data_IF_147735164285
#
_entry.id   IF_147735164285
#
_cell.length_a   1.000
_cell.length_b   1.000
_cell.length_c   1.000
_cell.angle_alpha   90.00
_cell.angle_beta   90.00
_cell.angle_gamma   90.00
#
_symmetry.space_group_name_H-M   'P 1'
#
loop_
_entity.id
_entity.type
_entity.pdbx_description
1 polymer ?
#
# COMPACT_ATOMS: atom_id res chain seq x y z
N UNK A 1 -21.56 58.33 10.73
CA UNK A 1 -20.55 57.70 11.10
C UNK A 1 -21.12 56.20 11.08
N UNK A 2 -20.60 54.85 10.47
CA UNK A 2 -20.49 53.79 10.61
C UNK A 2 -21.57 53.03 11.38
N UNK A 3 -22.17 51.84 10.43
CA UNK A 3 -21.43 50.88 9.56
C UNK A 3 -22.54 49.31 9.04
N UNK A 4 -22.69 49.86 7.98
CA UNK A 4 -23.19 49.49 7.31
C UNK A 4 -22.75 47.35 7.30
N UNK A 5 -23.74 46.46 7.93
CA UNK A 5 -22.74 44.96 8.03
C UNK A 5 -23.29 44.31 6.52
N UNK A 6 -22.17 44.73 5.58
CA UNK A 6 -22.21 43.69 4.61
C UNK A 6 -22.24 41.88 4.91
N UNK A 7 -23.41 41.44 5.08
CA UNK A 7 -23.85 40.49 4.93
C UNK A 7 -22.68 39.57 3.50
N UNK A 8 -21.80 39.19 3.80
CA UNK A 8 -20.92 38.43 2.61
C UNK A 8 -21.90 37.34 2.27
N UNK A 9 -22.34 37.63 0.69
CA UNK A 9 -22.94 35.87 0.90
C UNK A 9 -22.07 34.98 0.90
N UNK A 10 -22.44 33.95 1.50
CA UNK A 10 -21.30 32.79 1.82
C UNK A 10 -21.80 31.57 0.70
N UNK A 11 -20.57 32.24 -0.25
CA UNK A 11 -19.87 31.54 -1.44
C UNK A 11 -20.84 30.34 -1.52
N UNK A 12 -21.65 29.88 -2.18
CA UNK A 12 -22.16 28.81 -2.43
C UNK A 12 -20.87 27.89 -3.05
N UNK A 13 -20.87 26.62 -2.60
CA UNK A 13 -19.98 25.73 -3.18
C UNK A 13 -20.94 25.20 -3.91
N UNK A 14 -20.78 25.40 -5.12
CA UNK A 14 -20.89 24.14 -5.62
C UNK A 14 -21.22 23.06 -5.92
N UNK A 15 -22.28 22.58 -5.25
CA UNK A 15 -22.24 20.73 -5.38
C UNK A 15 -22.35 20.35 -6.76
N UNK A 16 -20.85 20.27 -7.25
CA UNK A 16 -20.64 19.72 -8.90
C UNK A 16 -21.73 18.38 -8.44
N UNK A 17 -22.97 18.10 -9.42
CA UNK A 17 -23.61 16.63 -8.42
C UNK A 17 -22.47 15.59 -9.15
N UNK A 18 -22.47 14.88 -8.48
CA UNK A 18 -21.41 13.55 -8.51
C UNK A 18 -21.87 12.66 -9.57
N UNK A 19 -21.35 12.98 -10.78
CA UNK A 19 -22.20 11.48 -11.97
C UNK A 19 -20.69 10.56 -11.49
N UNK A 20 -21.35 9.68 -10.79
CA UNK A 20 -20.52 8.04 -11.21
C UNK A 20 -19.67 7.79 -12.20
N UNK A 21 -18.28 7.68 -12.22
CA UNK A 21 -17.66 7.24 -13.86
C UNK A 21 -18.35 5.90 -14.00
N UNK A 22 -18.65 5.65 -15.30
CA UNK A 22 -19.28 4.52 -16.28
C UNK A 22 -18.18 3.07 -15.07
N UNK A 23 -19.14 1.69 -14.82
CA UNK A 23 -17.96 0.96 -14.69
C UNK A 23 -16.95 0.64 -16.01
N UNK A 24 -15.76 -0.22 -15.15
CA UNK A 24 -15.12 0.09 -16.04
C UNK A 24 -15.39 -1.02 -17.13
N UNK A 25 -14.87 -1.28 -18.14
CA UNK A 25 -15.42 -2.58 -19.50
C UNK A 25 -13.91 -3.73 -18.70
N UNK A 26 -14.64 -4.84 -18.56
CA UNK A 26 -13.90 -5.75 -18.00
C UNK A 26 -12.47 -6.06 -19.11
N UNK A 27 -12.71 -6.15 -20.51
CA UNK A 27 -11.16 -6.16 -21.15
C UNK A 27 -11.25 -4.79 -22.00
N UNK A 28 -10.58 -3.73 -21.94
CA UNK A 28 -10.01 -2.76 -22.57
C UNK A 28 -8.78 -2.69 -23.20
N UNK A 29 -8.39 -3.72 -24.47
CA UNK A 29 -7.05 -3.78 -25.68
C UNK A 29 -6.65 -2.78 -25.45
N UNK A 30 -7.32 -1.69 -25.77
CA UNK A 30 -6.77 -0.11 -26.06
C UNK A 30 -5.98 0.61 -25.01
N UNK A 31 -6.15 -0.39 -23.94
CA UNK A 31 -5.29 0.20 -22.59
C UNK A 31 -3.96 -0.07 -22.73
N UNK A 32 -3.76 -1.27 -23.19
CA UNK A 32 -2.28 -1.81 -23.80
C UNK A 32 -1.38 -0.89 -24.87
N UNK A 33 -2.01 -0.32 -25.80
CA UNK A 33 -1.64 0.95 -26.64
C UNK A 33 -1.03 2.26 -26.06
N UNK A 34 -1.90 2.43 -24.29
CA UNK A 34 -1.20 3.56 -24.17
C UNK A 34 -0.21 4.01 -23.19
N UNK A 35 1.27 4.94 -23.77
CA UNK A 35 2.47 5.23 -22.84
C UNK A 35 2.46 5.15 -21.25
N UNK A 36 1.35 5.83 -20.89
CA UNK A 36 0.74 5.71 -19.31
C UNK A 36 0.43 4.77 -18.54
N UNK A 37 -0.19 3.49 -19.34
CA UNK A 37 -0.17 2.47 -18.88
C UNK A 37 1.26 1.72 -18.44
N UNK A 38 2.18 1.52 -18.77
CA UNK A 38 3.57 0.95 -19.06
C UNK A 38 4.20 2.10 -18.00
N UNK A 39 4.07 3.39 -17.82
CA UNK A 39 4.10 3.79 -16.66
C UNK A 39 3.61 3.83 -15.21
N UNK A 40 2.82 3.52 -15.53
CA UNK A 40 1.65 2.79 -14.07
C UNK A 40 2.54 1.94 -14.07
N UNK A 41 2.32 0.50 -14.91
CA UNK A 41 3.40 -0.78 -14.60
C UNK A 41 4.53 -0.48 -14.02
N UNK A 42 5.67 0.09 -14.50
CA UNK A 42 7.10 0.24 -13.79
C UNK A 42 6.75 1.49 -12.17
N UNK A 43 5.84 2.16 -12.12
CA UNK A 43 5.59 2.51 -11.10
C UNK A 43 5.01 1.41 -9.86
N UNK A 44 4.49 0.74 -9.95
CA UNK A 44 3.89 -0.36 -9.12
C UNK A 44 5.27 -1.73 -8.79
N UNK A 45 5.91 -1.54 -10.24
CA UNK A 45 7.35 -2.36 -9.96
C UNK A 45 7.98 -1.71 -8.72
N UNK A 46 8.64 -0.36 -9.14
CA UNK A 46 9.40 0.07 -8.51
C UNK A 46 8.91 0.08 -6.86
N UNK A 47 7.80 0.53 -6.51
CA UNK A 47 7.13 0.42 -5.73
C UNK A 47 7.05 -0.45 -4.67
N UNK A 48 6.80 -1.37 -5.53
CA UNK A 48 6.66 -2.74 -5.02
C UNK A 48 8.35 -3.54 -4.21
N UNK A 49 9.67 -3.30 -5.02
CA UNK A 49 10.54 -3.07 -5.19
C UNK A 49 11.09 -2.49 -3.69
N UNK A 50 10.87 -1.33 -3.68
CA UNK A 50 10.80 -0.24 -2.73
C UNK A 50 11.03 -0.75 -1.23
N UNK A 51 9.29 -0.84 -0.97
CA UNK A 51 8.65 -1.86 -0.26
C UNK A 51 9.31 -2.81 0.73
N UNK A 52 9.37 -4.09 -0.31
CA UNK A 52 9.99 -5.25 0.37
C UNK A 52 11.39 -4.99 0.86
N UNK A 53 12.29 -4.16 -0.12
CA UNK A 53 13.50 -3.73 0.39
C UNK A 53 13.46 -3.97 1.34
N UNK A 54 13.24 -2.14 1.60
CA UNK A 54 13.18 -1.26 3.16
C UNK A 54 12.24 -2.51 4.40
N UNK A 55 11.38 -3.13 4.16
CA UNK A 55 10.65 -3.73 5.44
C UNK A 55 11.51 -4.91 5.85
N UNK A 56 12.05 -5.60 4.38
CA UNK A 56 12.62 -6.89 5.21
C UNK A 56 14.36 -6.50 5.21
N UNK A 57 14.48 -5.73 4.94
CA UNK A 57 15.64 -4.84 5.71
C UNK A 57 15.73 -4.79 7.10
N UNK A 58 14.59 -4.28 7.25
CA UNK A 58 14.22 -3.60 8.60
C UNK A 58 14.28 -4.90 9.47
N UNK A 59 13.63 -5.77 9.54
CA UNK A 59 13.70 -7.50 9.57
C UNK A 59 14.56 -7.66 9.93
N UNK A 60 15.32 -7.90 9.26
CA UNK A 60 16.91 -8.85 9.38
C UNK A 60 17.66 -7.95 10.20
N UNK A 61 17.57 -6.41 9.98
CA UNK A 61 18.16 -5.68 11.07
C UNK A 61 17.75 -5.85 12.49
N UNK A 62 16.53 -5.57 12.69
CA UNK A 62 15.84 -6.11 14.09
C UNK A 62 16.49 -7.49 14.56
N UNK A 63 16.36 -8.56 13.71
CA UNK A 63 16.98 -9.63 14.35
C UNK A 63 18.39 -9.65 14.36
N UNK A 64 18.97 -9.37 13.72
CA UNK A 64 20.43 -9.03 13.83
C UNK A 64 21.01 -8.35 15.00
N UNK A 65 19.99 -7.26 15.45
CA UNK A 65 20.61 -6.78 16.86
C UNK A 65 20.22 -7.08 18.16
N UNK A 66 18.96 -7.93 18.21
CA UNK A 66 18.48 -8.70 19.53
C UNK A 66 19.27 -10.26 19.62
N UNK A 67 19.79 -10.89 18.31
CA UNK A 67 20.97 -11.91 18.69
C UNK A 67 22.17 -11.46 19.15
N UNK A 68 22.30 -12.02 20.27
CA UNK A 68 23.79 -12.20 21.20
C UNK A 68 24.07 -10.64 22.02
N UNK A 69 22.85 -9.82 21.62
CA UNK A 69 22.88 -8.55 23.11
C UNK A 69 22.31 -8.45 23.93
N UNK A 70 22.85 -8.64 25.37
CA UNK A 70 22.62 -8.70 27.00
C UNK A 70 21.32 -7.76 27.19
N UNK A 71 21.25 -6.60 26.50
CA UNK A 71 19.74 -5.86 26.26
C UNK A 71 19.00 -6.15 24.82
N UNK A 72 18.08 -7.28 25.46
CA UNK A 72 17.04 -8.04 24.80
C UNK A 72 16.26 -6.63 24.19
N UNK A 73 16.03 -5.48 24.60
CA UNK A 73 14.74 -4.34 23.81
C UNK A 73 15.74 -3.49 23.17
N UNK A 74 17.10 -3.41 22.70
CA UNK A 74 17.83 -2.30 22.21
C UNK A 74 17.85 -1.76 21.40
N UNK A 75 17.02 -2.94 20.28
CA UNK A 75 16.37 -2.92 19.04
C UNK A 75 15.46 -1.83 18.58
N UNK A 76 15.09 -1.79 17.41
CA UNK A 76 13.40 -0.93 16.61
C UNK A 76 12.57 -1.58 17.05
N UNK A 77 12.74 -2.75 17.87
CA UNK A 77 11.56 -3.59 18.11
C UNK A 77 10.56 -3.67 16.95
N UNK A 78 9.63 -4.82 17.65
CA UNK A 78 8.29 -5.07 16.84
C UNK A 78 7.02 -3.89 16.60
N UNK A 79 7.30 -3.02 17.18
CA UNK A 79 7.02 -1.92 16.71
C UNK A 79 7.52 -0.83 15.44
N UNK A 80 8.89 -0.99 15.41
CA UNK A 80 9.68 -0.50 14.69
C UNK A 80 9.48 -1.13 13.01
N UNK A 81 9.29 -2.35 13.49
CA UNK A 81 9.26 -3.24 12.27
C UNK A 81 7.68 -2.93 11.83
N UNK A 82 6.39 -3.11 12.48
CA UNK A 82 5.26 -2.34 12.15
C UNK A 82 5.26 -1.40 11.69
N UNK A 83 5.71 -0.09 11.87
CA UNK A 83 6.20 1.32 11.25
C UNK A 83 6.84 1.39 10.20
N UNK A 84 7.67 0.53 9.65
CA UNK A 84 8.60 0.38 8.02
C UNK A 84 7.34 -0.29 7.51
N UNK A 85 6.58 -1.04 7.80
CA UNK A 85 5.56 -1.60 6.59
C UNK A 85 4.73 -0.51 6.49
N UNK A 86 4.22 0.10 7.67
CA UNK A 86 2.72 0.94 7.80
C UNK A 86 3.51 2.31 7.01
N UNK A 87 4.89 2.47 7.28
CA UNK A 87 4.94 4.17 6.95
C UNK A 87 5.78 4.12 5.28
N UNK A 88 5.98 2.52 5.57
CA UNK A 88 6.45 2.60 3.30
C UNK A 88 5.32 2.86 2.90
N UNK A 89 3.73 1.89 3.06
CA UNK A 89 2.97 1.83 2.14
C UNK A 89 2.52 3.36 2.23
N UNK A 90 2.54 3.88 3.15
CA UNK A 90 1.98 5.40 2.95
C UNK A 90 2.73 6.64 2.20
N UNK A 91 4.21 6.23 2.35
CA UNK A 91 4.80 6.91 1.55
C UNK A 91 4.84 6.70 0.18
N UNK A 92 4.87 5.16 -0.19
CA UNK A 92 4.52 4.73 -1.78
C UNK A 92 3.06 5.15 -2.58
N UNK A 93 2.24 4.69 -1.68
CA UNK A 93 0.89 4.99 -1.93
C UNK A 93 0.63 6.56 -2.48
N UNK A 94 1.33 7.86 -1.82
CA UNK A 94 1.38 8.97 -1.71
C UNK A 94 2.15 9.19 -2.97
N UNK A 95 3.13 8.89 -2.95
CA UNK A 95 3.98 9.04 -4.49
C UNK A 95 3.56 8.67 -5.69
N UNK A 96 2.83 7.03 -5.80
CA UNK A 96 2.28 6.97 -7.01
C UNK A 96 0.53 6.67 -7.22
N UNK A 97 -0.12 7.47 -6.32
CA UNK A 97 -1.56 7.64 -6.57
C UNK A 97 -2.05 8.01 -7.88
N UNK A 98 -0.96 9.14 -7.80
CA UNK A 98 -1.05 10.23 -9.31
C UNK A 98 -0.88 9.34 -10.69
N UNK A 99 0.26 8.40 -10.49
CA UNK A 99 0.38 7.85 -11.17
C UNK A 99 -0.02 6.46 -11.97
N UNK A 100 0.38 5.57 -10.78
CA UNK A 100 -0.64 4.30 -11.29
C UNK A 100 -1.92 3.97 -10.24
N UNK A 101 -2.57 4.96 -9.67
CA UNK A 101 -3.10 4.61 -8.30
C UNK A 101 -2.64 3.61 -7.13
N UNK A 102 -1.79 3.50 -7.00
CA UNK A 102 -1.28 3.50 -5.57
C UNK A 102 -1.74 1.70 -5.25
N UNK A 103 -1.42 1.26 -5.84
CA UNK A 103 -1.90 -0.65 -5.84
C UNK A 103 -1.03 -1.03 -4.58
N UNK A 104 -0.07 -1.67 -5.15
CA UNK A 104 1.63 -2.12 -4.58
C UNK A 104 1.03 -3.44 -4.05
N UNK A 105 -0.23 -3.83 -3.71
CA UNK A 105 -0.34 -4.92 -3.44
C UNK A 105 -1.62 -5.85 -4.24
N UNK A 106 -1.08 -7.37 -4.35
CA UNK A 106 -1.88 -7.61 -5.53
C UNK A 106 -3.69 -7.85 -5.18
N UNK A 107 -3.56 -7.92 -3.87
CA UNK A 107 -5.09 -8.29 -3.31
C UNK A 107 -5.89 -6.87 -2.73
N UNK A 108 -5.00 -5.86 -3.45
CA UNK A 108 -6.17 -4.59 -3.17
C UNK A 108 -6.25 -4.12 -4.85
N UNK A 109 -5.71 -4.37 -5.79
CA UNK A 109 -5.46 -4.77 -7.01
C UNK A 109 -6.47 -5.51 -7.20
N UNK A 110 -6.85 -7.05 -6.96
CA UNK A 110 -7.79 -7.69 -7.09
C UNK A 110 -9.43 -7.32 -6.75
N UNK A 111 -9.32 -6.79 -5.39
CA UNK A 111 -10.50 -5.85 -4.48
C UNK A 111 -11.08 -4.95 -5.45
N UNK A 112 -10.15 -3.98 -6.05
CA UNK A 112 -10.62 -2.63 -7.31
C UNK A 112 -11.15 -3.14 -8.40
N UNK A 113 -10.67 -4.62 -8.85
CA UNK A 113 -11.04 -5.29 -9.85
C UNK A 113 -12.26 -6.12 -9.45
N UNK A 114 -12.87 -6.26 -8.66
CA UNK A 114 -14.49 -6.69 -8.32
C UNK A 114 -15.16 -5.37 -7.78
N UNK A 115 -14.67 -4.53 -7.73
CA UNK A 115 -15.37 -3.35 -7.59
C UNK A 115 -15.70 -2.91 -9.11
N UNK A 116 -14.94 -3.45 -10.01
CA UNK A 116 -15.20 -2.90 -11.89
C UNK A 116 -14.72 -1.21 -11.58
N UNK A 117 -13.88 -0.81 -10.91
CA UNK A 117 -12.62 0.47 -11.13
C UNK A 117 -11.60 0.11 -11.88
N UNK A 118 -11.35 -1.24 -12.12
CA UNK A 118 -10.09 -1.39 -12.73
C UNK A 118 -10.12 -2.28 -13.77
N UNK A 119 -9.74 -2.54 -15.29
CA UNK A 119 -9.79 -3.62 -16.00
C UNK A 119 -9.30 -5.05 -15.95
N UNK A 120 -9.58 -6.04 -15.97
CA UNK A 120 -9.20 -7.22 -15.87
C UNK A 120 -7.50 -7.37 -16.66
N UNK A 121 -7.31 -6.53 -17.75
CA UNK A 121 -6.07 -6.63 -18.26
C UNK A 121 -4.82 -5.78 -17.27
N UNK A 122 -5.51 -4.95 -17.06
CA UNK A 122 -4.53 -3.81 -15.91
C UNK A 122 -4.30 -4.81 -14.61
N UNK A 123 -5.41 -5.11 -13.94
CA UNK A 123 -5.12 -6.00 -12.55
C UNK A 123 -4.25 -7.46 -12.89
N UNK A 124 -4.32 -7.75 -13.64
CA UNK A 124 -3.48 -9.03 -14.34
C UNK A 124 -2.13 -8.69 -14.01
N UNK A 125 -1.59 -7.44 -15.33
CA UNK A 125 -0.56 -7.02 -15.40
C UNK A 125 0.35 -6.27 -13.70
N UNK A 126 -0.78 -5.38 -13.28
CA UNK A 126 -0.64 -5.21 -12.35
C UNK A 126 0.34 -5.82 -10.99
N UNK A 127 -0.43 -6.87 -10.96
CA UNK A 127 -0.34 -8.20 -10.11
C UNK A 127 1.12 -9.02 -10.39
N UNK A 128 1.42 -9.02 -12.07
CA UNK A 128 2.67 -9.48 -12.38
C UNK A 128 3.90 -8.65 -11.69
N UNK A 129 3.72 -7.53 -11.55
CA UNK A 129 4.51 -6.38 -12.06
C UNK A 129 4.64 -6.22 -10.37
N UNK A 130 3.89 -6.31 -9.43
CA UNK A 130 4.35 -5.99 -8.08
C UNK A 130 4.61 -7.36 -7.54
N UNK A 131 4.46 -9.00 -8.01
CA UNK A 131 4.90 -9.98 -8.04
C UNK A 131 6.83 -9.78 -8.32
N UNK A 132 6.98 -9.39 -9.13
CA UNK A 132 8.32 -9.15 -9.47
C UNK A 132 9.08 -8.20 -9.01
N UNK A 133 8.40 -7.09 -8.70
CA UNK A 133 9.09 -6.14 -7.59
C UNK A 133 9.13 -6.38 -6.24
N UNK A 134 8.72 -7.04 -6.07
CA UNK A 134 8.71 -8.31 -4.82
C UNK A 134 10.01 -9.11 -4.74
N UNK A 135 9.93 -9.81 -5.28
CA UNK A 135 11.17 -11.08 -6.00
C UNK A 135 12.71 -9.92 -6.20
N UNK A 136 12.26 -8.84 -6.92
CA UNK A 136 13.66 -7.70 -6.98
C UNK A 136 14.14 -7.59 -6.01
N UNK A 137 12.93 -6.91 -4.84
CA UNK A 137 13.54 -6.23 -3.47
C UNK A 137 14.25 -7.32 -2.72
N UNK A 138 13.13 -8.23 -2.01
CA UNK A 138 14.10 -9.07 -0.93
C UNK A 138 15.21 -9.94 -2.15
N UNK A 139 15.55 -9.79 -3.21
CA UNK A 139 16.51 -10.28 -3.73
C UNK A 139 17.51 -9.18 -3.26
N UNK A 140 17.66 -8.33 -3.92
CA UNK A 140 18.52 -7.15 -3.31
C UNK A 140 19.26 -7.29 -1.67
N UNK A 141 18.37 -7.41 -0.89
CA UNK A 141 18.78 -7.96 0.24
C UNK A 141 19.49 -8.75 0.63
N UNK A 142 18.82 -10.40 0.10
CA UNK A 142 19.81 -11.26 0.24
C UNK A 142 20.66 -11.06 -0.85
N UNK A 143 20.82 -10.32 -1.27
CA UNK A 143 22.64 -9.88 -2.27
C UNK A 143 23.36 -9.06 -1.19
N UNK A 144 22.52 -8.25 -0.57
CA UNK A 144 23.74 -7.39 0.04
C UNK A 144 24.27 -8.19 1.78
N UNK A 145 23.18 -9.10 2.31
CA UNK A 145 23.69 -9.60 3.42
C UNK A 145 23.22 -10.62 3.47
N UNK A 146 24.03 -11.77 2.67
CA UNK A 146 24.03 -13.35 2.75
C UNK A 146 23.06 -14.05 3.89
N UNK A 147 24.32 -13.95 4.35
CA UNK A 147 24.64 -14.56 5.89
C UNK A 147 23.39 -14.81 6.69
N UNK A 148 22.82 -13.16 7.26
CA UNK A 148 22.27 -12.26 8.22
C UNK A 148 20.68 -12.76 7.01
N UNK A 149 20.31 -12.99 6.01
CA UNK A 149 19.39 -13.28 5.28
C UNK A 149 18.67 -14.61 5.87
N UNK A 150 19.73 -15.72 5.24
CA UNK A 150 19.81 -16.81 5.62
C UNK A 150 19.46 -17.58 7.10
N UNK A 151 20.07 -17.05 7.90
CA UNK A 151 20.00 -17.40 9.47
C UNK A 151 18.87 -16.72 10.01
N UNK A 152 18.27 -15.48 9.67
CA UNK A 152 16.98 -14.78 10.04
C UNK A 152 15.44 -15.22 9.54
N UNK A 153 15.76 -16.35 8.62
CA UNK A 153 14.37 -16.74 7.84
C UNK A 153 14.05 -15.91 6.66
N UNK A 154 14.93 -14.45 6.36
CA UNK A 154 14.81 -13.93 5.18
C UNK A 154 13.39 -13.02 5.12
N UNK A 155 13.17 -12.69 6.22
CA UNK A 155 11.85 -12.02 6.19
C UNK A 155 10.60 -12.79 5.16
N UNK A 156 10.28 -13.92 5.56
CA UNK A 156 9.42 -14.87 5.19
C UNK A 156 8.37 -14.84 6.04
N UNK A 157 7.10 -14.77 5.26
CA UNK A 157 6.10 -15.24 6.30
C UNK A 157 6.03 -16.51 6.37
N UNK A 158 5.40 -16.85 7.84
CA UNK A 158 5.32 -18.38 8.09
C UNK A 158 4.48 -18.50 9.34
N UNK A 159 3.78 -19.65 10.15
CA UNK A 159 3.09 -19.57 10.79
C UNK A 159 3.84 -19.82 11.93
N UNK A 160 3.59 -18.79 13.00
CA UNK A 160 4.28 -19.38 13.96
C UNK A 160 3.78 -20.53 15.23
N UNK A 161 4.58 -21.21 15.98
CA UNK A 161 5.01 -22.27 16.54
C UNK A 161 3.75 -21.97 17.84
N UNK A 162 2.68 -23.33 17.28
CA UNK A 162 1.21 -22.84 18.75
C UNK A 162 0.10 -22.47 17.98
N UNK A 163 0.34 -21.92 16.85
CA UNK A 163 -1.04 -21.77 15.83
C UNK A 163 -1.36 -22.58 14.94
N UNK A 164 -2.68 -23.00 14.45
CA UNK A 164 -3.36 -23.58 13.70
C UNK A 164 -3.55 -22.99 12.74
N UNK A 165 -3.00 -23.77 11.33
CA UNK A 165 -3.27 -23.26 9.97
C UNK A 165 -4.95 -22.17 9.81
N UNK A 166 -5.44 -22.83 10.81
CA UNK A 166 -6.96 -22.14 10.13
C UNK A 166 -7.37 -20.81 11.37
N UNK A 167 -6.14 -20.54 12.35
CA UNK A 167 -6.20 -19.50 12.47
C UNK A 167 -5.11 -18.84 11.69
N UNK A 168 -4.01 -18.86 11.69
CA UNK A 168 -3.26 -18.25 10.80
C UNK A 168 -4.32 -17.73 9.46
N UNK A 169 -4.82 -18.58 8.51
CA UNK A 169 -5.38 -17.88 7.39
C UNK A 169 -6.32 -16.99 7.77
N UNK A 170 -7.74 -17.49 9.25
CA UNK A 170 -8.31 -16.49 9.49
C UNK A 170 -8.04 -15.13 9.82
N UNK A 171 -6.92 -14.94 10.41
CA UNK A 171 -5.81 -13.65 10.78
C UNK A 171 -6.06 -13.04 9.28
N UNK A 172 -5.42 -13.68 8.42
CA UNK A 172 -4.80 -13.31 6.90
C UNK A 172 -6.18 -12.64 6.22
N UNK A 173 -7.01 -13.43 6.38
CA UNK A 173 -8.62 -12.68 5.44
C UNK A 173 -9.05 -11.25 6.51
N UNK A 174 -9.05 -11.79 7.50
CA UNK A 174 -9.26 -10.07 8.35
C UNK A 174 -8.50 -8.96 8.49
N UNK A 175 -7.22 -9.49 8.60
CA UNK A 175 -6.43 -7.96 8.03
C UNK A 175 -6.43 -7.63 6.28
N UNK A 176 -6.53 -8.87 5.84
CA UNK A 176 -6.65 -8.38 4.43
C UNK A 176 -8.23 -7.30 4.12
N UNK A 177 -9.02 -7.52 4.86
CA UNK A 177 -10.75 -7.58 4.39
C UNK A 177 -10.42 -5.92 4.79
N UNK A 178 -9.79 -5.42 5.89
CA UNK A 178 -9.85 -4.33 6.61
C UNK A 178 -9.00 -3.45 6.09
N UNK A 179 -7.72 -3.80 5.49
CA UNK A 179 -6.78 -3.08 4.51
C UNK A 179 -7.34 -2.64 3.21
N UNK A 180 -8.16 -3.51 2.24
CA UNK A 180 -9.35 -3.07 1.22
C UNK A 180 -10.23 -2.43 1.61
N UNK A 181 -10.62 -2.80 2.81
CA UNK A 181 -12.16 -1.69 3.15
C UNK A 181 -11.62 -0.59 3.06
N UNK A 182 -10.28 -0.11 3.64
CA UNK A 182 -9.62 1.07 4.13
C UNK A 182 -9.56 1.67 2.97
N UNK A 183 -9.19 1.02 2.20
CA UNK A 183 -8.51 1.36 0.71
C UNK A 183 -9.74 1.96 -0.35
N UNK A 184 -11.00 1.30 0.25
CA UNK A 184 -12.23 1.49 -0.57
C UNK A 184 -12.82 3.04 -0.15
N UNK A 185 -12.85 2.90 1.50
CA UNK A 185 -13.30 4.08 2.16
C UNK A 185 -12.47 5.54 1.71
N UNK A 186 -11.24 4.85 1.23
CA UNK A 186 -10.04 6.25 1.20
C UNK A 186 -9.98 6.98 -0.51
N UNK A 187 -10.87 6.05 -1.90
CA UNK A 187 -11.05 6.51 -2.92
C UNK A 187 -12.00 7.65 -2.95
N UNK A 188 -11.44 8.61 -3.33
CA UNK A 188 -12.39 9.80 -3.64
C UNK A 188 -12.78 9.97 -5.24
N UNK A 189 -14.38 9.53 -4.50
CA UNK A 189 -15.14 9.34 -6.30
C UNK A 189 -15.46 10.16 -6.91
N UNK A 190 -14.79 11.65 -6.59
CA UNK A 190 -14.16 12.76 -7.46
C UNK A 190 -13.06 12.99 -8.09
N UNK A 191 -12.07 11.91 -8.15
CA UNK A 191 -10.73 12.13 -8.42
C UNK A 191 -10.29 10.77 -9.28
N UNK A 192 -9.80 10.59 -10.63
CA UNK A 192 -9.18 9.75 -11.18
C UNK A 192 -7.85 9.95 -11.16
N UNK A 193 -6.77 9.00 -11.34
CA UNK A 193 -5.30 8.91 -11.65
C UNK A 193 -4.86 9.88 -12.55
N UNK A 194 -5.94 9.99 -13.86
CA UNK A 194 -5.59 10.65 -15.04
C UNK A 194 -5.72 12.22 -15.05
N UNK A 195 -6.05 12.62 -14.06
CA UNK A 195 -6.22 14.64 -14.28
C UNK A 195 -5.43 14.99 -13.20
N UNK A 196 -4.30 14.65 -13.16
CA UNK A 196 -3.08 14.78 -12.21
C UNK A 196 -2.40 16.10 -12.66
N UNK A 197 -2.43 17.26 -13.65
CA UNK A 197 -1.57 18.03 -14.56
C UNK A 197 -1.45 18.98 -12.91
N UNK A 198 -1.95 18.55 -11.70
CA UNK A 198 -1.68 19.45 -10.35
C UNK A 198 -1.06 18.37 -9.33
N UNK A 199 -0.04 18.68 -9.02
CA UNK A 199 0.50 17.73 -7.65
C UNK A 199 -0.23 17.75 -6.67
N UNK A 200 -0.98 16.60 -6.23
CA UNK A 200 -1.20 16.34 -5.11
C UNK A 200 -1.83 17.41 -3.89
N UNK A 201 -3.03 17.87 -3.96
CA UNK A 201 -3.12 18.72 -2.80
C UNK A 201 -4.51 18.01 -3.03
N UNK A 202 -5.01 17.60 -1.73
CA UNK A 202 -6.37 17.03 -1.18
C UNK A 202 -6.76 15.87 -1.46
N UNK A 203 -6.10 14.78 -1.66
CA UNK A 203 -7.36 13.79 -1.05
C UNK A 203 -7.31 14.13 0.87
N UNK A 204 -8.17 13.98 1.37
CA UNK A 204 -7.76 14.08 2.68
C UNK A 204 -7.51 12.51 3.55
N UNK A 205 -6.23 12.80 3.67
CA UNK A 205 -5.38 11.81 4.38
C UNK A 205 -5.40 11.77 6.00
N UNK A 206 -7.23 11.60 6.09
CA UNK A 206 -7.27 11.72 7.61
C UNK A 206 -7.22 9.83 8.07
N UNK A 207 -6.32 9.14 7.61
CA UNK A 207 -6.01 7.96 8.24
C UNK A 207 -4.64 7.54 8.01
N UNK A 208 -3.62 8.18 8.44
CA UNK A 208 -2.30 7.80 8.56
C UNK A 208 -2.44 6.56 9.99
N UNK A 209 -3.17 6.34 10.66
CA UNK A 209 -2.68 5.28 12.11
C UNK A 209 -3.38 4.36 11.98
N UNK A 210 -4.27 3.71 11.26
CA UNK A 210 -5.09 2.31 11.14
C UNK A 210 -4.13 1.24 10.91
N UNK A 211 -3.37 2.01 9.58
CA UNK A 211 -1.98 0.96 9.32
C UNK A 211 -0.90 0.61 10.69
N UNK A 212 -0.61 1.27 11.16
CA UNK A 212 0.31 1.06 12.15
C UNK A 212 -0.40 -0.44 12.95
N UNK A 213 -1.38 0.37 13.75
CA UNK A 213 -2.19 -0.61 15.11
C UNK A 213 -2.22 -2.40 14.39
N UNK A 214 -2.53 -2.63 12.96
CA UNK A 214 -2.88 -3.69 12.71
C UNK A 214 -1.65 -4.34 12.15
N UNK A 215 -0.45 -4.07 11.35
CA UNK A 215 0.77 -4.98 11.72
C UNK A 215 1.42 -5.28 12.35
N UNK A 216 1.23 -4.80 13.63
CA UNK A 216 1.38 -5.21 15.22
C UNK A 216 1.00 -6.48 15.92
N UNK A 217 -0.10 -6.32 15.05
CA UNK A 217 -1.19 -7.76 15.65
C UNK A 217 -0.58 -8.77 14.74
N UNK A 218 -0.72 -8.22 13.45
CA UNK A 218 -0.32 -9.58 12.67
C UNK A 218 1.36 -9.55 12.83
N UNK A 219 2.05 -8.96 12.97
CA UNK A 219 3.86 -9.41 13.75
C UNK A 219 3.34 -10.66 13.89
N UNK A 220 2.41 -10.46 15.47
CA UNK A 220 2.36 -11.18 16.77
C UNK A 220 1.95 -12.47 16.50
N UNK A 221 1.37 -12.75 15.31
CA UNK A 221 0.04 -14.06 14.73
C UNK A 221 1.55 -14.81 13.75
N UNK A 222 2.59 -14.18 13.46
CA UNK A 222 3.36 -15.02 12.82
C UNK A 222 4.81 -14.91 13.27
#
# INVERSE_FOLDING_TARGET
>A
MAKDMEVTEAGSFSAKDYHDPPPAPLFDPVELTKWSFYRALIAEFIATLLFLYITVLTVIGYKSQIDGNADSCGGVGILGIAWAFGGMIFVLVYCTAGISGGHINPAVTFGLFLARKVSLIRAVMYMVAQCLGAICGVGLVKAFQKSYYKKYGGGANTLADGFSTGTGLGAEIIGTFVLVYTVFSATDPKRSARDSHVPVCASKLRCPFFFVSYYLVFLKLR
#
